data_IF_772288116514
#
_entry.id   IF_772288116514
#
_cell.length_a   1.000
_cell.length_b   1.000
_cell.length_c   1.000
_cell.angle_alpha   90.00
_cell.angle_beta   90.00
_cell.angle_gamma   90.00
#
_symmetry.space_group_name_H-M   'P 1'
#
loop_
_entity.id
_entity.type
_entity.pdbx_description
1 polymer ?
#
# COMPACT_ATOMS: atom_id res chain seq x y z
N UNK A 1 -2.08 22.27 -16.80
CA UNK A 1 -0.73 22.55 -16.04
C UNK A 1 -0.23 21.25 -16.60
N UNK A 2 1.16 20.81 -17.28
CA UNK A 2 1.30 19.74 -17.66
C UNK A 2 2.31 18.54 -17.12
N UNK A 3 3.13 18.96 -15.84
CA UNK A 3 3.78 18.46 -15.55
C UNK A 3 3.46 17.84 -14.01
N UNK A 4 1.89 17.27 -13.51
CA UNK A 4 1.70 16.57 -12.49
C UNK A 4 1.27 15.56 -13.32
N UNK A 5 1.35 15.52 -14.95
CA UNK A 5 0.93 14.01 -15.44
C UNK A 5 2.12 12.77 -15.55
N UNK A 6 3.27 13.45 -14.67
CA UNK A 6 4.00 12.10 -14.70
C UNK A 6 4.23 11.85 -13.32
N UNK A 7 3.91 12.44 -12.41
CA UNK A 7 4.27 12.34 -10.80
C UNK A 7 3.57 10.98 -10.51
N UNK A 8 4.56 10.54 -9.59
CA UNK A 8 3.69 9.03 -8.80
C UNK A 8 3.30 9.34 -7.47
N UNK A 9 3.83 10.48 -6.96
CA UNK A 9 3.91 10.49 -5.31
C UNK A 9 4.15 12.02 -5.36
N UNK A 10 3.26 12.63 -4.48
CA UNK A 10 4.25 14.25 -4.07
C UNK A 10 4.12 14.22 -2.54
N UNK A 11 5.13 14.92 -1.99
CA UNK A 11 5.35 15.36 -0.56
C UNK A 11 5.05 16.90 -0.73
N UNK A 12 4.20 17.49 0.27
CA UNK A 12 3.83 18.61 0.91
C UNK A 12 4.52 19.21 1.86
N UNK A 13 5.35 20.45 1.87
CA UNK A 13 5.90 20.52 3.38
C UNK A 13 5.13 21.61 3.93
N UNK A 14 5.61 21.04 5.64
CA UNK A 14 4.63 21.57 6.52
C UNK A 14 4.90 23.09 6.57
N UNK A 15 3.81 23.84 7.49
CA UNK A 15 3.54 24.65 7.50
C UNK A 15 3.55 26.02 6.26
N UNK A 16 3.67 25.26 5.21
CA UNK A 16 3.24 26.65 3.95
C UNK A 16 1.87 27.28 3.72
N UNK A 17 1.97 28.47 4.04
CA UNK A 17 0.09 28.82 3.66
C UNK A 17 0.00 28.02 2.24
N UNK A 18 0.62 27.36 1.29
CA UNK A 18 -0.29 27.60 0.02
C UNK A 18 -0.11 25.49 0.31
N UNK A 19 1.00 24.93 0.69
CA UNK A 19 1.25 23.40 0.73
C UNK A 19 0.85 22.42 1.98
N UNK A 20 0.60 23.09 3.28
CA UNK A 20 0.25 22.12 4.41
C UNK A 20 -1.27 21.22 4.08
N UNK A 21 -0.93 20.00 4.33
CA UNK A 21 -1.79 19.26 4.60
C UNK A 21 -2.62 18.72 5.59
N UNK A 22 -2.66 19.33 6.79
CA UNK A 22 -3.06 19.86 8.12
C UNK A 22 -2.62 20.90 9.04
N UNK A 23 -3.16 21.94 8.91
CA UNK A 23 -3.10 22.86 9.93
C UNK A 23 -2.46 24.24 9.09
N UNK A 24 -2.82 24.61 8.06
CA UNK A 24 -2.52 25.85 7.59
C UNK A 24 -2.90 27.02 8.03
N UNK A 25 -2.24 28.34 8.78
CA UNK A 25 -2.96 29.08 9.61
C UNK A 25 -3.18 30.11 8.70
N UNK A 26 -5.06 30.46 8.62
CA UNK A 26 -5.76 31.39 8.49
C UNK A 26 -5.81 32.32 9.27
N UNK A 27 -5.22 33.53 8.53
CA UNK A 27 -5.21 34.99 9.51
C UNK A 27 -7.02 35.64 8.99
N UNK A 28 -7.67 35.24 9.77
CA UNK A 28 -9.21 36.48 9.92
C UNK A 28 -8.86 37.38 11.13
N UNK A 29 -8.80 38.99 10.83
CA UNK A 29 -9.31 39.45 11.69
C UNK A 29 -8.49 39.79 13.05
N UNK A 30 -7.05 38.91 13.08
CA UNK A 30 -6.61 39.37 14.15
C UNK A 30 -6.60 37.93 15.21
N UNK A 31 -7.66 36.83 14.56
CA UNK A 31 -7.15 35.65 15.07
C UNK A 31 -6.79 34.63 14.48
N UNK A 32 -5.55 34.01 15.23
CA UNK A 32 -5.11 32.86 14.11
C UNK A 32 -5.89 31.40 14.25
N UNK A 33 -6.70 30.80 13.27
CA UNK A 33 -7.44 29.70 13.26
C UNK A 33 -6.84 28.58 12.10
N UNK A 34 -6.76 27.19 13.01
CA UNK A 34 -5.69 26.15 12.33
C UNK A 34 -6.74 25.34 11.56
N UNK A 35 -7.22 25.32 10.21
CA UNK A 35 -7.78 24.55 9.43
C UNK A 35 -7.34 24.60 8.59
N UNK A 36 -7.17 23.23 8.02
CA UNK A 36 -7.54 22.39 6.45
C UNK A 36 -5.83 22.43 5.77
N UNK A 37 -6.36 21.98 4.74
CA UNK A 37 -4.86 21.82 3.88
C UNK A 37 -4.79 23.61 2.95
N UNK A 38 -3.73 23.60 2.90
CA UNK A 38 -3.15 25.19 1.84
C UNK A 38 -3.69 24.61 0.57
N UNK A 39 -4.03 26.02 0.19
CA UNK A 39 -4.86 26.32 -1.08
C UNK A 39 -4.57 25.19 -2.19
N UNK A 40 -2.86 24.99 -2.09
CA UNK A 40 -2.81 24.29 -3.62
C UNK A 40 -2.85 22.45 -3.22
N UNK A 41 -2.35 22.26 -1.92
CA UNK A 41 -2.68 21.05 -1.83
C UNK A 41 -3.93 20.03 -1.82
N UNK A 42 -5.35 21.10 -1.38
CA UNK A 42 -6.48 21.17 -1.89
C UNK A 42 -6.93 20.73 -2.91
N UNK A 43 -6.14 22.06 -3.51
CA UNK A 43 -6.86 21.83 -5.43
C UNK A 43 -5.79 20.69 -6.00
N UNK A 44 -4.64 20.19 -5.51
CA UNK A 44 -3.95 19.08 -6.27
C UNK A 44 -4.97 17.78 -5.94
N UNK A 45 -5.55 17.79 -4.60
CA UNK A 45 -5.82 16.24 -4.01
C UNK A 45 -7.32 16.04 -4.80
N UNK A 46 -8.49 17.25 -5.54
CA UNK A 46 -9.27 17.35 -5.81
C UNK A 46 -8.79 17.10 -7.13
N UNK A 47 -8.28 17.51 -7.89
CA UNK A 47 -7.52 16.75 -9.40
C UNK A 47 -7.02 16.04 -9.71
N UNK A 48 -6.17 15.00 -8.72
CA UNK A 48 -6.02 13.59 -8.36
C UNK A 48 -6.00 13.71 -7.09
N UNK A 49 -7.01 12.83 -7.40
CA UNK A 49 -7.92 12.07 -5.74
C UNK A 49 -6.88 10.96 -5.41
N UNK A 50 -6.87 10.08 -6.38
CA UNK A 50 -5.56 9.07 -5.93
C UNK A 50 -4.29 8.72 -6.10
N UNK A 51 -4.01 10.43 -6.25
CA UNK A 51 -2.14 10.28 -6.05
C UNK A 51 -1.40 10.51 -4.96
N UNK A 52 -0.90 9.54 -4.51
CA UNK A 52 -0.31 9.24 -3.35
C UNK A 52 0.31 10.83 -2.73
N UNK A 53 -0.37 11.64 -1.85
CA UNK A 53 0.20 12.87 -0.89
C UNK A 53 0.26 12.44 0.33
N UNK A 54 1.49 12.97 0.77
CA UNK A 54 1.81 12.77 2.13
C UNK A 54 2.52 13.83 3.13
N UNK A 55 2.78 14.58 3.93
CA UNK A 55 3.40 15.46 4.47
C UNK A 55 4.41 15.17 4.78
N UNK A 56 5.71 16.13 4.63
CA UNK A 56 7.11 16.07 4.83
C UNK A 56 7.13 15.50 6.56
N UNK A 57 6.85 16.38 7.40
CA UNK A 57 6.67 16.21 8.59
C UNK A 57 5.76 14.57 9.19
N UNK A 58 4.83 14.13 8.60
CA UNK A 58 4.34 13.11 9.10
C UNK A 58 5.28 11.58 8.76
N UNK A 59 6.18 11.89 7.77
CA UNK A 59 6.92 10.77 6.74
C UNK A 59 8.13 10.31 7.80
N UNK A 60 8.52 11.33 9.21
CA UNK A 60 9.32 10.99 10.53
C UNK A 60 8.86 9.68 10.89
N UNK A 61 7.15 9.15 11.37
CA UNK A 61 6.84 7.99 11.69
C UNK A 61 7.28 6.92 10.11
N UNK A 62 7.56 5.62 11.28
CA UNK A 62 7.98 4.79 10.23
C UNK A 62 6.77 4.12 9.28
N UNK A 63 5.82 3.93 10.30
CA UNK A 63 4.33 3.26 9.77
C UNK A 63 3.49 4.23 8.58
N UNK A 64 3.63 5.49 8.49
CA UNK A 64 3.45 6.40 7.61
C UNK A 64 4.19 6.22 6.28
N UNK A 65 5.63 6.41 6.65
CA UNK A 65 6.93 6.51 5.74
C UNK A 65 6.37 5.19 4.85
N UNK A 66 6.48 4.04 5.17
CA UNK A 66 6.48 3.11 4.61
C UNK A 66 4.77 2.97 3.91
N UNK A 67 4.01 3.11 4.48
CA UNK A 67 2.88 3.30 3.81
C UNK A 67 2.61 4.24 2.54
N UNK A 68 3.60 5.48 2.48
CA UNK A 68 3.26 6.58 1.66
C UNK A 68 4.38 5.62 0.75
N UNK A 69 5.05 5.33 0.98
CA UNK A 69 6.08 4.77 -0.26
C UNK A 69 5.40 3.66 -1.17
N UNK A 70 5.25 3.11 -0.19
CA UNK A 70 4.13 1.68 -0.66
C UNK A 70 3.37 2.23 -1.54
N UNK A 71 2.48 2.85 -1.43
CA UNK A 71 1.28 3.90 -2.40
C UNK A 71 1.72 4.59 -3.83
N UNK A 72 2.96 4.97 -3.27
CA UNK A 72 3.85 5.73 -4.57
C UNK A 72 4.18 3.96 -5.59
N UNK A 73 4.73 3.58 -4.92
CA UNK A 73 5.00 2.20 -5.43
C UNK A 73 3.87 1.34 -6.46
N UNK A 74 2.73 1.48 -5.57
CA UNK A 74 1.49 0.76 -6.54
C UNK A 74 0.94 1.82 -7.83
N UNK A 75 1.12 3.27 -7.33
CA UNK A 75 0.46 4.32 -8.31
C UNK A 75 1.37 3.92 -9.41
N UNK A 76 2.77 4.01 -9.42
CA UNK A 76 3.74 4.29 -10.66
C UNK A 76 3.29 2.36 -11.30
N UNK A 77 3.25 1.16 -10.79
CA UNK A 77 2.66 0.29 -11.24
C UNK A 77 1.67 0.14 -12.29
N UNK A 78 0.65 0.84 -11.53
CA UNK A 78 -0.55 1.30 -11.91
C UNK A 78 -0.67 2.19 -13.64
N UNK A 79 0.47 3.51 -13.39
CA UNK A 79 0.46 4.34 -14.75
C UNK A 79 1.66 3.88 -15.50
N UNK A 80 2.49 2.85 -15.46
CA UNK A 80 2.92 1.87 -16.61
C UNK A 80 2.22 1.06 -16.87
N UNK A 81 1.21 0.49 -16.47
CA UNK A 81 0.12 -0.64 -17.49
C UNK A 81 -0.77 0.47 -17.98
N UNK A 82 -1.25 1.75 -17.00
CA UNK A 82 -1.90 2.35 -18.31
C UNK A 82 -1.21 2.90 -19.66
N UNK A 83 0.45 3.02 -19.39
CA UNK A 83 0.96 4.16 -20.59
C UNK A 83 1.42 2.13 -21.42
N UNK A 84 0.53 1.26 -21.65
CA UNK A 84 1.03 0.21 -22.70
C UNK A 84 -0.68 -0.18 -23.10
N UNK A 85 -1.40 0.60 -22.60
CA UNK A 85 -2.99 0.19 -22.65
C UNK A 85 -3.19 -1.35 -21.60
N UNK A 86 -4.13 -1.49 -21.39
CA UNK A 86 -4.59 -2.96 -20.44
C UNK A 86 -5.95 -3.10 -20.26
N UNK A 87 -6.63 -4.12 -20.46
CA UNK A 87 -7.70 -4.61 -20.05
C UNK A 87 -7.95 -5.46 -18.94
N UNK A 88 -9.08 -6.12 -18.96
CA UNK A 88 -10.09 -7.05 -17.65
C UNK A 88 -8.36 -8.12 -17.45
N UNK A 89 -7.59 -8.27 -18.15
CA UNK A 89 -6.76 -9.54 -17.77
C UNK A 89 -5.59 -9.14 -16.78
N UNK A 90 -5.06 -8.19 -17.00
CA UNK A 90 -4.19 -7.23 -16.82
C UNK A 90 -4.60 -6.36 -15.51
N UNK A 91 -6.00 -6.20 -15.60
CA UNK A 91 -6.28 -5.55 -14.00
C UNK A 91 -6.64 -6.64 -13.22
N UNK A 92 -6.68 -8.00 -13.28
CA UNK A 92 -7.09 -8.72 -12.66
C UNK A 92 -5.72 -9.25 -11.94
N UNK A 93 -4.95 -9.75 -12.94
CA UNK A 93 -3.37 -9.82 -12.58
C UNK A 93 -2.82 -9.17 -11.96
N UNK A 94 -3.06 -7.80 -11.71
CA UNK A 94 -2.69 -6.53 -11.16
C UNK A 94 -3.48 -6.96 -9.63
N UNK A 95 -4.65 -6.98 -9.81
CA UNK A 95 -4.94 -7.20 -8.36
C UNK A 95 -4.95 -8.18 -7.19
N UNK A 96 -4.10 -9.65 -8.38
CA UNK A 96 -4.22 -10.57 -7.68
C UNK A 96 -1.86 -10.35 -6.78
N UNK A 97 -1.68 -9.92 -7.60
CA UNK A 97 -0.29 -9.59 -6.97
C UNK A 97 -0.15 -8.56 -6.25
N UNK A 98 -1.76 -7.49 -5.74
CA UNK A 98 -1.50 -6.57 -4.98
C UNK A 98 -2.34 -7.51 -3.39
N UNK A 99 -2.93 -8.53 -3.59
CA UNK A 99 -4.34 -8.97 -2.75
C UNK A 99 -3.64 -9.05 -1.34
N UNK A 100 -2.81 -9.25 -0.78
CA UNK A 100 -1.78 -9.52 -0.18
C UNK A 100 -0.79 -8.26 1.12
N UNK A 101 -1.04 -7.00 -0.25
CA UNK A 101 -1.10 -6.17 0.66
C UNK A 101 -1.97 -5.14 1.14
N UNK A 102 -3.26 -5.12 0.10
CA UNK A 102 -4.63 -4.96 0.94
C UNK A 102 -4.92 -5.74 1.98
N UNK A 103 -5.25 -6.87 1.67
CA UNK A 103 -5.07 -7.62 3.58
C UNK A 103 -4.43 -6.95 4.58
N UNK A 104 -3.14 -6.37 4.49
CA UNK A 104 -2.44 -6.14 5.20
C UNK A 104 -3.02 -4.39 5.65
N UNK A 105 -3.68 -4.11 4.62
CA UNK A 105 -4.17 -2.78 5.19
C UNK A 105 -5.65 -3.00 5.78
N UNK A 106 -6.82 -3.56 5.02
CA UNK A 106 -7.90 -4.01 5.49
C UNK A 106 -8.27 -5.07 4.96
N UNK A 107 -8.68 -5.90 5.34
CA UNK A 107 -8.96 -7.51 4.50
C UNK A 107 -10.24 -7.63 4.15
N UNK A 108 -11.18 -6.87 5.13
CA UNK A 108 -12.91 -6.72 4.61
C UNK A 108 -12.83 -5.96 3.28
N UNK A 109 -12.22 -4.79 3.19
CA UNK A 109 -12.10 -4.00 2.16
C UNK A 109 -11.79 -4.54 1.29
N UNK A 110 -10.73 -5.50 1.05
CA UNK A 110 -9.76 -5.92 0.27
C UNK A 110 -10.48 -7.31 -1.03
N UNK A 111 -11.53 -7.94 0.53
CA UNK A 111 -12.25 -9.25 -0.09
C UNK A 111 -13.17 -8.58 -1.01
N UNK A 112 -14.07 -7.14 -0.49
CA UNK A 112 -14.94 -6.87 -0.78
C UNK A 112 -14.41 -6.45 -2.58
N UNK A 113 -13.66 -5.95 -2.63
CA UNK A 113 -12.53 -4.97 -3.82
C UNK A 113 -12.12 -6.42 -5.07
N UNK A 114 -11.56 -7.37 -4.57
CA UNK A 114 -11.99 -8.48 -5.12
C UNK A 114 -13.32 -9.18 -5.26
N UNK A 115 -14.60 -8.90 -4.76
CA UNK A 115 -15.31 -9.81 -5.39
C UNK A 115 -16.18 -9.08 -6.36
N UNK A 116 -15.99 -7.64 -6.13
CA UNK A 116 -16.38 -6.74 -7.14
C UNK A 116 -15.98 -6.71 -8.49
N UNK A 117 -14.84 -7.04 -8.46
CA UNK A 117 -13.78 -7.58 -9.79
C UNK A 117 -14.04 -8.45 -10.26
N UNK A 118 -14.63 -9.68 -9.76
CA UNK A 118 -15.12 -10.54 -10.56
C UNK A 118 -16.34 -10.48 -10.76
N UNK A 119 -17.27 -9.69 -10.44
CA UNK A 119 -18.54 -9.21 -10.75
C UNK A 119 -18.29 -8.66 -12.32
N UNK A 120 -17.72 -7.64 -12.09
CA UNK A 120 -17.71 -6.46 -13.13
C UNK A 120 -17.11 -6.14 -14.78
N UNK A 121 -16.87 -7.68 -15.08
CA UNK A 121 -17.05 -7.60 -16.62
C UNK A 121 -18.24 -7.16 -17.30
N UNK A 122 -19.12 -7.48 -16.66
CA UNK A 122 -20.17 -6.64 -17.25
C UNK A 122 -20.16 -4.93 -17.47
N UNK A 123 -19.96 -4.28 -17.14
CA UNK A 123 -19.49 -2.98 -17.25
C UNK A 123 -18.15 -3.02 -18.12
N UNK A 124 -18.77 -1.46 -19.04
CA UNK A 124 -17.44 -0.83 -19.28
C UNK A 124 -16.00 -0.79 -19.08
N UNK A 125 -15.01 -1.40 -19.34
CA UNK A 125 -13.45 -1.11 -19.04
C UNK A 125 -13.29 -0.08 -18.60
N UNK A 126 -13.36 0.98 -19.88
CA UNK A 126 -12.56 1.92 -19.13
C UNK A 126 -13.51 3.05 -18.49
N UNK A 127 -14.80 2.55 -18.08
CA UNK A 127 -15.44 3.27 -16.78
C UNK A 127 -15.06 2.48 -15.31
N UNK A 128 -15.01 1.31 -15.55
CA UNK A 128 -14.55 0.48 -14.45
C UNK A 128 -13.15 0.84 -13.73
N UNK A 129 -12.16 0.44 -14.72
CA UNK A 129 -10.76 0.44 -14.17
C UNK A 129 -10.58 1.84 -13.48
N UNK A 130 -11.10 2.78 -13.86
CA UNK A 130 -10.78 4.51 -12.83
C UNK A 130 -11.35 4.27 -11.47
N UNK A 131 -12.68 3.63 -11.57
CA UNK A 131 -13.55 3.24 -10.06
C UNK A 131 -12.94 2.54 -9.31
N UNK A 132 -12.12 1.36 -9.96
CA UNK A 132 -11.29 0.34 -9.13
C UNK A 132 -10.11 0.74 -8.47
N UNK A 133 -9.50 1.82 -9.23
CA UNK A 133 -7.65 2.49 -9.01
C UNK A 133 -8.58 3.69 -7.67
N UNK A 134 -9.53 4.29 -7.82
CA UNK A 134 -10.01 4.80 -6.73
C UNK A 134 -10.61 3.96 -5.14
N UNK A 135 -11.34 2.69 -5.49
CA UNK A 135 -11.29 2.24 -4.08
C UNK A 135 -9.72 1.52 -3.73
N UNK A 136 -8.99 1.04 -4.70
CA UNK A 136 -7.78 0.40 -4.00
C UNK A 136 -7.13 1.63 -3.49
N UNK A 137 -6.37 2.83 -3.73
CA UNK A 137 -6.03 3.91 -3.44
C UNK A 137 -6.81 4.05 -1.89
N UNK A 138 -8.38 4.45 -1.89
CA UNK A 138 -8.71 4.57 -0.11
C UNK A 138 -8.00 3.19 0.47
N UNK A 139 -8.69 2.10 0.16
CA UNK A 139 -7.96 0.91 1.01
C UNK A 139 -6.13 0.96 1.95
N UNK A 140 -5.69 1.76 0.44
CA UNK A 140 -4.40 1.69 0.71
C UNK A 140 -3.99 2.90 1.91
N UNK A 141 -4.89 4.00 1.83
CA UNK A 141 -4.39 5.08 2.77
C UNK A 141 -4.70 4.82 3.85
N UNK A 142 -5.55 3.38 4.17
CA UNK A 142 -5.58 2.89 5.56
C UNK A 142 -4.00 2.62 6.47
N UNK A 143 -3.18 2.93 7.01
CA UNK A 143 -2.12 2.57 7.60
C UNK A 143 -2.11 1.33 8.13
N UNK A 144 -1.32 0.11 7.51
CA UNK A 144 -1.48 -1.11 7.64
C UNK A 144 -1.49 -1.65 9.43
N UNK A 145 -1.81 -2.29 10.03
CA UNK A 145 -1.54 -2.46 11.34
C UNK A 145 -0.64 -3.69 11.78
N UNK A 146 -0.07 -4.16 12.75
CA UNK A 146 0.48 -5.18 13.12
C UNK A 146 -0.09 -6.14 13.12
N UNK A 147 -1.62 -6.35 13.62
CA UNK A 147 -2.49 -7.08 13.17
C UNK A 147 -2.71 -7.32 12.14
N UNK A 148 -3.07 -6.70 11.21
CA UNK A 148 -3.27 -7.46 9.80
C UNK A 148 -2.04 -7.65 9.31
N UNK A 149 -0.85 -7.18 8.86
CA UNK A 149 0.32 -7.72 9.02
C UNK A 149 0.26 -9.54 9.27
N UNK A 150 0.29 -9.63 10.86
CA UNK A 150 0.37 -10.83 11.23
C UNK A 150 -0.87 -12.30 11.03
N UNK A 151 -1.72 -11.15 10.75
CA UNK A 151 -3.20 -12.10 9.77
C UNK A 151 -2.59 -12.61 8.09
N UNK A 152 -2.00 -11.21 7.77
CA UNK A 152 -1.55 -11.28 6.22
C UNK A 152 -0.21 -12.43 6.23
N UNK A 153 0.80 -12.45 6.67
CA UNK A 153 1.99 -13.25 7.03
C UNK A 153 1.10 -14.81 7.67
N UNK A 154 0.48 -14.96 8.09
CA UNK A 154 -0.34 -16.71 8.34
C UNK A 154 -1.15 -17.06 7.78
N UNK A 155 -1.38 -16.01 6.94
CA UNK A 155 -2.56 -16.40 5.20
C UNK A 155 -1.65 -16.97 3.98
N UNK A 156 0.06 -16.27 4.26
CA UNK A 156 0.57 -16.39 3.31
C UNK A 156 1.33 -18.24 3.55
N UNK A 157 1.97 -17.99 5.36
CA UNK A 157 2.36 -19.42 5.76
C UNK A 157 1.19 -20.71 5.46
N UNK A 158 -0.07 -20.47 5.24
CA UNK A 158 -0.10 -21.28 4.77
C UNK A 158 -0.09 -22.27 3.82
N UNK A 159 0.16 -21.45 2.39
CA UNK A 159 0.53 -21.81 1.31
C UNK A 159 2.13 -23.06 1.34
N UNK A 160 2.69 -22.91 2.22
CA UNK A 160 4.01 -23.59 2.86
C UNK A 160 3.47 -25.02 3.45
N UNK A 161 2.14 -25.19 4.29
CA UNK A 161 1.87 -26.30 4.93
C UNK A 161 1.90 -27.70 5.03
N UNK A 162 1.84 -28.06 3.50
CA UNK A 162 3.08 -29.72 2.99
C UNK A 162 4.37 -29.19 3.22
N UNK A 163 5.17 -28.31 2.77
CA UNK A 163 6.16 -28.36 2.15
C UNK A 163 7.54 -28.07 3.34
N UNK A 164 7.27 -27.70 4.54
CA UNK A 164 7.80 -27.20 5.52
C UNK A 164 7.81 -28.62 6.78
N UNK A 165 9.14 -28.70 7.07
CA UNK A 165 8.98 -29.98 8.34
C UNK A 165 8.71 -29.13 9.63
N UNK A 166 8.51 -29.64 11.10
CA UNK A 166 8.12 -29.32 12.14
C UNK A 166 8.89 -28.39 12.66
N UNK A 167 10.12 -27.82 11.71
CA UNK A 167 11.10 -27.10 12.82
C UNK A 167 10.67 -26.01 11.66
N UNK A 168 11.28 -25.92 11.13
CA UNK A 168 10.90 -24.95 9.75
C UNK A 168 9.33 -23.99 9.88
N UNK A 169 8.46 -24.74 10.34
CA UNK A 169 7.31 -24.32 10.56
C UNK A 169 6.86 -23.60 11.99
N UNK A 170 7.52 -24.31 13.23
CA UNK A 170 8.17 -23.63 13.93
C UNK A 170 9.17 -22.54 14.57
N UNK A 171 9.50 -22.29 13.48
CA UNK A 171 10.86 -21.18 13.17
C UNK A 171 9.63 -20.06 13.26
N UNK A 172 9.23 -20.55 11.77
CA UNK A 172 8.32 -19.39 11.18
C UNK A 172 7.63 -18.89 11.86
N UNK A 173 6.47 -19.82 12.40
CA UNK A 173 5.97 -19.34 13.45
C UNK A 173 5.92 -18.16 14.96
N UNK A 174 6.97 -18.53 15.04
CA UNK A 174 7.66 -18.22 16.16
C UNK A 174 8.37 -16.89 15.70
N UNK A 175 8.78 -16.79 15.03
CA UNK A 175 9.48 -15.08 14.38
C UNK A 175 8.15 -14.36 14.03
N UNK A 176 6.75 -15.02 13.35
CA UNK A 176 5.68 -14.16 12.88
C UNK A 176 4.77 -13.76 14.31
N UNK A 177 5.03 -14.27 15.72
CA UNK A 177 4.78 -14.31 17.02
C UNK A 177 5.71 -13.38 17.52
N UNK A 178 6.80 -13.33 17.30
CA UNK A 178 7.67 -12.37 18.15
C UNK A 178 7.66 -10.81 17.10
N UNK A 179 7.27 -10.76 16.06
CA UNK A 179 6.92 -9.78 15.29
C UNK A 179 5.43 -9.50 15.55
N UNK A 180 4.28 -9.87 16.44
CA UNK A 180 3.05 -9.71 16.78
C UNK A 180 3.04 -8.89 17.67
N UNK A 181 4.34 -9.77 18.95
CA UNK A 181 4.73 -8.80 20.20
C UNK A 181 5.77 -7.83 20.25
N UNK A 182 6.15 -7.22 18.65
CA UNK A 182 7.22 -6.20 18.54
C UNK A 182 8.33 -6.43 18.90
N UNK A 183 8.86 -8.23 19.47
CA UNK A 183 10.12 -8.15 19.79
C UNK A 183 11.25 -8.30 18.53
N UNK A 184 10.58 -7.94 17.10
CA UNK A 184 11.23 -8.43 15.68
C UNK A 184 9.95 -7.23 14.56
N UNK A 185 10.99 -6.90 14.06
CA UNK A 185 10.62 -6.06 12.96
C UNK A 185 9.89 -6.77 12.02
N UNK A 186 9.15 -6.26 11.03
CA UNK A 186 8.35 -7.26 9.86
C UNK A 186 9.37 -7.53 8.75
N UNK A 187 10.51 -7.26 8.34
CA UNK A 187 11.21 -7.87 7.26
C UNK A 187 11.91 -9.43 7.77
N UNK A 188 11.74 -9.31 8.91
CA UNK A 188 11.89 -10.64 9.84
C UNK A 188 11.24 -12.23 9.33
N UNK A 189 10.30 -12.16 9.37
CA UNK A 189 8.91 -13.00 9.10
C UNK A 189 8.62 -13.49 7.85
N UNK A 190 9.25 -11.85 6.99
CA UNK A 190 9.29 -11.78 5.12
C UNK A 190 10.09 -12.34 4.88
N UNK A 191 11.41 -12.45 5.06
CA UNK A 191 12.66 -12.93 5.35
C UNK A 191 12.60 -14.83 4.77
N UNK A 192 12.23 -14.84 6.31
CA UNK A 192 11.68 -16.64 6.30
C UNK A 192 11.08 -17.02 5.09
N UNK A 193 9.25 -16.22 4.80
CA UNK A 193 8.77 -16.42 4.26
C UNK A 193 9.43 -16.57 2.53
N UNK A 194 10.41 -15.37 2.43
CA UNK A 194 11.03 -15.25 0.86
C UNK A 194 12.17 -16.59 0.90
N UNK A 195 12.71 -16.90 2.17
CA UNK A 195 13.97 -18.34 1.82
C UNK A 195 12.64 -19.66 1.86
N UNK A 196 11.86 -19.53 2.02
CA UNK A 196 10.80 -21.09 1.85
C UNK A 196 10.22 -21.09 0.77
N UNK A 197 9.93 -19.56 0.08
CA UNK A 197 9.40 -20.06 -1.06
C UNK A 197 10.14 -20.10 -2.32
N UNK A 198 11.42 -19.48 -1.95
CA UNK A 198 12.77 -19.94 -2.84
C UNK A 198 12.96 -21.26 -2.94
N UNK A 199 12.44 -21.80 -2.00
CA UNK A 199 12.95 -23.43 -2.21
C UNK A 199 11.50 -24.90 -2.32
N UNK A 200 10.50 -23.40 -2.42
CA UNK A 200 8.79 -24.07 -2.70
C UNK A 200 7.96 -23.36 -3.36
N UNK A 201 8.73 -23.41 -4.41
CA UNK A 201 8.00 -22.30 -5.48
C UNK A 201 6.45 -22.26 -5.40
N UNK A 202 5.93 -21.44 -5.51
CA UNK A 202 4.38 -20.98 -5.32
C UNK A 202 4.23 -19.89 -6.43
N UNK A 203 3.34 -19.94 -7.43
CA UNK A 203 3.05 -18.77 -8.45
C UNK A 203 2.39 -17.51 -8.22
N UNK A 204 1.79 -18.30 -7.15
CA UNK A 204 0.42 -16.97 -6.44
C UNK A 204 1.35 -16.44 -5.42
N UNK A 205 2.15 -16.74 -4.76
CA UNK A 205 2.93 -15.94 -3.69
C UNK A 205 4.51 -14.94 -4.07
N UNK A 206 5.19 -16.14 -5.64
CA UNK A 206 6.46 -15.60 -6.15
C UNK A 206 5.37 -13.86 -6.86
N UNK A 207 4.36 -13.90 -7.23
CA UNK A 207 3.95 -12.85 -8.06
C UNK A 207 3.58 -12.20 -7.04
N UNK A 208 3.50 -12.24 -5.93
CA UNK A 208 2.87 -11.16 -4.68
C UNK A 208 3.64 -10.55 -4.79
N UNK A 209 3.28 -8.89 -4.62
CA UNK A 209 4.25 -7.84 -4.10
C UNK A 209 4.20 -7.40 -2.55
N UNK A 210 3.76 -8.37 -1.70
CA UNK A 210 3.10 -8.25 -0.55
C UNK A 210 4.92 -8.44 0.40
N UNK A 211 5.66 -9.78 -0.63
CA UNK A 211 6.81 -10.17 0.13
C UNK A 211 7.87 -9.14 -0.39
N UNK A 212 7.94 -8.39 -1.61
CA UNK A 212 8.59 -6.96 -1.91
C UNK A 212 8.67 -5.95 -2.55
N UNK A 213 7.76 -5.21 -1.43
CA UNK A 213 6.91 -3.83 -1.83
C UNK A 213 7.79 -3.32 -2.53
N UNK A 214 8.56 -2.94 -2.54
CA UNK A 214 9.66 -1.84 -2.78
C UNK A 214 10.93 -2.77 -2.58
N UNK A 215 12.06 -1.66 -3.17
CA UNK A 215 13.15 -1.78 -3.50
C UNK A 215 13.89 -2.02 -1.63
N UNK A 216 14.92 -2.97 -1.59
CA UNK A 216 15.34 -3.39 -0.50
C UNK A 216 16.17 -2.77 0.09
N UNK A 217 16.93 -1.55 -0.66
CA UNK A 217 17.79 -0.40 -0.32
C UNK A 217 17.22 0.53 0.46
N UNK A 218 15.68 0.38 0.44
CA UNK A 218 15.24 1.51 1.18
C UNK A 218 15.02 1.53 2.73
N UNK A 219 15.30 0.28 3.06
CA UNK A 219 14.95 -0.41 4.24
C UNK A 219 13.92 -0.26 5.57
N UNK A 220 12.30 0.15 4.73
CA UNK A 220 11.66 0.92 5.15
C UNK A 220 11.28 -0.75 6.05
N UNK A 221 10.61 -1.85 5.58
CA UNK A 221 10.80 -3.09 6.73
C UNK A 221 11.32 -3.53 8.05
N UNK A 222 12.61 -2.46 8.00
CA UNK A 222 13.02 -3.05 9.18
C UNK A 222 12.91 -2.15 10.81
N UNK A 223 11.87 -1.31 10.12
CA UNK A 223 11.41 0.14 11.20
C UNK A 223 10.05 -0.51 11.23
N UNK A 224 9.44 -1.22 10.93
CA UNK A 224 8.02 -1.82 11.11
C UNK A 224 7.61 -3.07 12.43
#
# INVERSE_FOLDING_TARGET
>A
AGWHAGICGYIVKKDSPSCGMERVKVYTGGRVERRGAGAYTRVLMQNFPDLPVEEEGRLGDAALRENFVQRVFIFRRWRAMQGTGFGWRQLTDFHARHKYVLYSHDQELARELGRELAGAHKQAFAEYAPQYLSTLMKILKITATRKNHVNTLQHIRGYLKTDLDIEDKRELSESIENYRLGLLPLIVPITLLRHHFRRNPDPYIENSWYLRPHPDELMLLNTL
#
